data_IF_664626686259
#
_entry.id   IF_664626686259
#
_cell.length_a   1.000
_cell.length_b   1.000
_cell.length_c   1.000
_cell.angle_alpha   90.00
_cell.angle_beta   90.00
_cell.angle_gamma   90.00
#
_symmetry.space_group_name_H-M   'P 1'
#
loop_
_entity.id
_entity.type
_entity.pdbx_description
1 polymer ?
#
# COMPACT_ATOMS: atom_id res chain seq x y z
N UNK A 1 8.26 15.39 4.70
CA UNK A 1 7.13 14.60 4.04
C UNK A 1 6.63 13.58 4.48
N UNK A 2 7.78 13.12 5.18
CA UNK A 2 7.97 11.58 5.87
C UNK A 2 6.73 11.03 6.37
N UNK A 3 5.78 11.15 7.33
CA UNK A 3 4.84 10.95 7.95
C UNK A 3 4.13 10.45 7.10
N UNK A 4 3.67 11.57 5.65
CA UNK A 4 2.92 11.25 4.56
C UNK A 4 2.77 10.15 3.65
N UNK A 5 4.03 9.77 3.51
CA UNK A 5 3.94 8.64 2.25
C UNK A 5 3.27 7.53 2.32
N UNK A 6 2.72 7.14 1.72
CA UNK A 6 1.59 6.12 0.99
C UNK A 6 1.77 4.76 2.00
N UNK A 7 1.47 4.20 2.04
CA UNK A 7 1.65 2.54 2.42
C UNK A 7 1.48 1.48 1.04
N UNK A 8 2.02 0.76 0.37
CA UNK A 8 2.14 -0.26 -0.47
C UNK A 8 0.25 -0.80 -0.68
N UNK A 9 -0.25 -0.81 0.40
CA UNK A 9 -1.82 -0.59 0.53
C UNK A 9 -3.17 0.14 0.53
N UNK A 10 -2.40 1.38 0.50
CA UNK A 10 -3.27 2.68 0.40
C UNK A 10 -2.83 2.66 -1.48
N UNK A 11 -1.88 2.04 -1.88
CA UNK A 11 -1.23 2.12 -3.18
C UNK A 11 -2.38 0.95 -4.00
N UNK A 12 -2.49 -0.18 -3.32
CA UNK A 12 -3.71 -1.16 -3.92
C UNK A 12 -5.23 -0.86 -4.18
N UNK A 13 -5.77 0.45 -2.82
CA UNK A 13 -7.05 0.87 -3.12
C UNK A 13 -7.15 1.75 -3.72
N UNK A 14 -5.78 2.76 -4.07
CA UNK A 14 -5.62 3.59 -5.33
C UNK A 14 -5.79 2.82 -6.61
N UNK A 15 -4.99 1.81 -6.68
CA UNK A 15 -5.28 1.07 -7.99
C UNK A 15 -6.31 0.92 -8.44
N UNK A 16 -7.13 0.31 -7.19
CA UNK A 16 -8.19 -0.21 -7.28
C UNK A 16 -9.38 0.63 -8.22
N UNK A 17 -9.26 1.51 -7.48
CA UNK A 17 -10.22 2.56 -6.96
C UNK A 17 -10.84 3.13 -8.62
N UNK A 18 -9.22 3.79 -9.67
CA UNK A 18 -8.82 4.80 -10.60
C UNK A 18 -8.71 3.20 -11.88
N UNK A 19 -8.90 2.28 -11.47
CA UNK A 19 -8.93 1.04 -12.47
C UNK A 19 -10.22 1.18 -12.78
N UNK A 20 -11.11 1.04 -11.95
CA UNK A 20 -12.77 0.89 -11.54
C UNK A 20 -13.40 2.14 -12.23
N UNK A 21 -12.24 4.07 -12.28
CA UNK A 21 -13.03 4.50 -13.00
C UNK A 21 -12.92 4.71 -13.86
N UNK A 22 -12.01 3.90 -14.94
CA UNK A 22 -11.51 3.55 -16.37
C UNK A 22 -10.14 3.89 -16.83
N UNK A 23 -9.88 4.54 -15.95
CA UNK A 23 -8.14 5.10 -16.20
C UNK A 23 -7.15 3.27 -16.75
N UNK A 24 -6.78 3.86 -17.45
CA UNK A 24 -5.59 2.71 -18.43
C UNK A 24 -4.41 2.82 -18.36
N UNK A 25 -4.44 4.19 -17.73
CA UNK A 25 -2.36 4.51 -17.47
C UNK A 25 -2.15 5.29 -16.69
N UNK A 26 -1.78 3.60 -15.36
CA UNK A 26 -1.64 4.72 -13.83
C UNK A 26 -0.60 4.34 -12.98
N UNK A 27 -0.16 5.10 -12.75
CA UNK A 27 1.36 5.67 -11.97
C UNK A 27 1.58 6.75 -10.57
N UNK A 28 2.54 6.86 -10.62
CA UNK A 28 2.38 8.20 -9.45
C UNK A 28 3.49 8.70 -10.11
N UNK A 29 4.07 9.95 -8.89
CA UNK A 29 4.28 11.03 -8.74
C UNK A 29 5.67 11.26 -7.72
N UNK A 30 5.55 12.48 -7.42
CA UNK A 30 6.70 12.50 -6.28
C UNK A 30 6.49 11.87 -5.07
N UNK A 31 7.40 11.25 -3.86
CA UNK A 31 7.03 10.02 -2.94
C UNK A 31 6.87 8.60 -3.59
N UNK A 32 6.51 8.45 -4.98
CA UNK A 32 6.38 7.18 -5.12
C UNK A 32 7.63 6.37 -5.61
N UNK A 33 7.76 4.91 -4.42
CA UNK A 33 8.97 4.30 -4.72
C UNK A 33 8.81 2.87 -5.53
N UNK A 34 9.73 1.89 -5.63
CA UNK A 34 9.57 0.79 -6.84
C UNK A 34 8.84 -0.09 -6.06
N UNK A 35 8.53 -0.08 -5.12
CA UNK A 35 7.45 -0.81 -4.40
C UNK A 35 6.08 -0.60 -4.36
N UNK A 36 5.52 1.07 -4.66
CA UNK A 36 4.35 1.79 -4.82
C UNK A 36 4.08 1.05 -6.22
N UNK A 37 4.89 0.83 -7.42
CA UNK A 37 4.60 0.66 -8.54
C UNK A 37 4.49 -1.09 -8.70
N UNK A 38 5.02 -1.81 -8.18
CA UNK A 38 4.55 -3.08 -7.98
C UNK A 38 3.29 -2.99 -7.26
N UNK A 39 2.94 -2.71 -6.06
CA UNK A 39 1.81 -2.25 -5.97
C UNK A 39 0.77 -2.18 -6.68
N UNK A 40 0.80 -1.65 -7.43
CA UNK A 40 -0.54 -1.28 -8.68
C UNK A 40 -0.71 -2.65 -9.79
N UNK A 41 0.68 -2.95 -10.18
CA UNK A 41 1.19 -4.35 -10.81
C UNK A 41 0.35 -5.05 -9.89
N UNK A 42 0.49 -5.41 -8.96
CA UNK A 42 -0.10 -6.60 -8.06
C UNK A 42 -1.48 -6.55 -8.05
N UNK A 43 -2.05 -5.34 -7.45
CA UNK A 43 -3.33 -5.09 -7.33
C UNK A 43 -4.45 -5.27 -8.84
N UNK A 44 -3.63 -5.21 -9.82
CA UNK A 44 -4.46 -5.47 -11.51
C UNK A 44 -3.64 -6.48 -12.44
N UNK A 45 -2.88 -7.51 -11.35
CA UNK A 45 -2.33 -8.95 -12.06
C UNK A 45 -3.78 -9.41 -12.67
N UNK A 46 -4.88 -9.45 -12.09
CA UNK A 46 -6.12 -10.14 -12.58
C UNK A 46 -6.48 -9.90 -14.06
N UNK A 47 -6.40 -8.69 -13.89
CA UNK A 47 -7.05 -7.90 -15.34
C UNK A 47 -5.83 -7.74 -15.99
N UNK A 48 -4.34 -7.64 -15.73
CA UNK A 48 -3.55 -7.98 -16.77
C UNK A 48 -2.99 -9.46 -17.48
N UNK A 49 -3.38 -10.27 -15.97
CA UNK A 49 -2.80 -11.63 -17.00
C UNK A 49 -1.51 -11.89 -16.25
N UNK A 50 -0.61 -11.12 -15.62
CA UNK A 50 0.77 -11.24 -15.37
C UNK A 50 0.96 -10.77 -14.26
N UNK A 51 1.79 -11.10 -13.18
CA UNK A 51 2.39 -10.46 -12.29
C UNK A 51 3.84 -9.61 -12.60
N UNK A 52 3.81 -8.62 -12.20
CA UNK A 52 5.26 -8.08 -11.98
C UNK A 52 6.85 -8.85 -11.55
N UNK A 53 7.37 -8.43 -12.18
CA UNK A 53 8.70 -9.25 -11.87
C UNK A 53 9.16 -9.31 -10.48
N UNK A 54 9.15 -8.02 -9.73
CA UNK A 54 9.18 -7.49 -8.55
C UNK A 54 8.29 -8.29 -7.36
N UNK A 55 7.12 -8.87 -7.82
CA UNK A 55 6.70 -10.06 -6.74
C UNK A 55 7.76 -11.32 -6.62
N UNK A 56 8.78 -11.79 -7.85
CA UNK A 56 9.43 -12.55 -7.33
C UNK A 56 10.01 -12.71 -5.35
N UNK A 57 10.25 -11.61 -4.84
CA UNK A 57 10.54 -11.13 -3.48
C UNK A 57 9.42 -10.64 -2.90
N UNK A 58 7.97 -10.55 -3.02
CA UNK A 58 7.05 -10.43 -2.75
C UNK A 58 5.85 -11.12 -2.48
N UNK A 59 5.07 -11.48 -1.13
CA UNK A 59 3.98 -12.04 -1.62
C UNK A 59 2.91 -10.95 -1.35
N UNK A 60 1.85 -10.54 -2.00
CA UNK A 60 0.99 -9.60 -1.48
C UNK A 60 0.69 -10.03 -0.31
N UNK A 61 -0.06 -9.14 0.12
CA UNK A 61 -0.93 -8.45 2.01
C UNK A 61 0.11 -9.34 3.12
N UNK A 62 1.07 -9.23 2.89
CA UNK A 62 1.95 -9.99 3.74
C UNK A 62 2.01 -11.47 3.73
N UNK A 63 1.55 -11.89 2.69
CA UNK A 63 1.84 -13.47 3.23
C UNK A 63 3.19 -14.44 3.49
N UNK A 64 4.04 -13.34 3.10
CA UNK A 64 5.24 -14.09 3.39
C UNK A 64 5.76 -14.07 5.01
N UNK A 65 4.49 -13.23 5.75
CA UNK A 65 4.69 -13.20 7.51
C UNK A 65 4.70 -14.57 7.76
N UNK A 66 3.53 -15.72 7.26
CA UNK A 66 3.32 -17.20 7.44
C UNK A 66 4.26 -17.90 7.78
N UNK A 67 5.22 -18.00 7.81
CA UNK A 67 6.60 -18.31 7.99
C UNK A 67 7.18 -17.89 9.33
N UNK A 68 6.81 -16.75 9.98
CA UNK A 68 6.99 -16.40 11.36
C UNK A 68 7.62 -17.14 12.92
N UNK A 69 7.68 -16.95 13.29
CA UNK A 69 7.65 -18.16 14.96
C UNK A 69 6.84 -17.52 15.88
N UNK A 70 6.41 -16.03 15.36
CA UNK A 70 5.62 -15.02 16.26
C UNK A 70 3.78 -15.39 15.65
N UNK A 71 2.99 -15.67 16.85
CA UNK A 71 1.84 -15.89 16.39
C UNK A 71 1.39 -14.47 15.88
N UNK A 72 1.56 -13.63 16.51
CA UNK A 72 1.09 -12.51 16.59
C UNK A 72 1.61 -11.41 15.55
N UNK A 73 2.57 -11.83 14.82
CA UNK A 73 3.11 -11.49 13.61
C UNK A 73 2.75 -12.31 11.80
N UNK A 74 1.84 -13.60 12.47
CA UNK A 74 1.47 -14.40 11.52
C UNK A 74 -0.02 -14.21 11.33
N UNK A 75 -0.55 -13.83 12.51
CA UNK A 75 -2.15 -13.11 11.98
C UNK A 75 -2.01 -12.14 10.70
N UNK A 76 -1.36 -11.32 10.63
CA UNK A 76 -1.12 -10.04 9.67
C UNK A 76 -0.41 -10.56 8.68
N UNK A 77 -0.94 -11.86 8.43
CA UNK A 77 -0.43 -12.53 7.01
C UNK A 77 -2.05 -12.48 6.09
N UNK A 78 -2.82 -11.74 5.88
CA UNK A 78 -3.82 -11.58 5.40
C UNK A 78 -3.91 -10.31 4.74
N UNK A 79 -4.97 -9.97 3.86
CA UNK A 79 -5.91 -8.81 3.21
C UNK A 79 -6.56 -8.00 4.39
N UNK A 80 -7.34 -8.90 4.70
CA UNK A 80 -8.28 -7.94 5.90
C UNK A 80 -7.44 -7.60 7.20
N UNK A 81 -6.68 -7.94 7.62
CA UNK A 81 -5.46 -7.18 8.58
C UNK A 81 -5.05 -5.80 8.00
N UNK A 82 -4.47 -5.89 6.79
CA UNK A 82 -3.83 -4.72 6.36
C UNK A 82 -4.68 -3.56 5.52
N UNK A 83 -5.28 -3.84 5.08
CA UNK A 83 -6.74 -3.03 4.98
C UNK A 83 -7.75 -2.42 5.57
N UNK A 84 -7.77 -2.79 7.08
CA UNK A 84 -8.73 -1.95 8.29
C UNK A 84 -7.18 -1.74 9.36
N UNK A 85 -6.23 -2.04 9.09
CA UNK A 85 -5.22 -1.37 9.94
C UNK A 85 -5.36 0.28 9.19
N UNK A 86 -5.21 0.68 10.61
CA UNK A 86 -5.16 2.48 10.52
C UNK A 86 -3.29 2.14 11.15
N UNK A 87 -2.26 2.93 9.91
CA UNK A 87 -1.18 2.90 11.18
C UNK A 87 -0.81 4.33 11.76
N UNK A 88 -0.61 3.96 12.68
CA UNK A 88 -0.25 5.18 13.85
C UNK A 88 0.88 6.17 13.31
N UNK A 89 0.88 7.42 13.43
CA UNK A 89 1.95 8.21 13.21
C UNK A 89 3.53 8.46 13.63
N UNK A 90 3.24 7.09 14.92
CA UNK A 90 4.74 7.20 15.78
C UNK A 90 4.94 8.43 16.71
N UNK A 91 4.35 9.65 16.20
CA UNK A 91 4.60 11.21 16.65
C UNK A 91 3.09 11.75 18.17
N UNK A 92 4.20 11.81 19.08
CA UNK A 92 3.28 12.14 20.08
C UNK A 92 3.17 13.58 19.53
N UNK A 93 1.46 14.01 20.32
CA UNK A 93 0.90 15.33 20.00
C UNK A 93 0.87 16.38 18.50
N UNK A 94 1.45 15.83 17.35
CA UNK A 94 1.69 16.02 16.41
C UNK A 94 0.14 16.94 15.20
N UNK A 95 0.15 18.31 15.14
CA UNK A 95 -1.27 17.99 14.05
C UNK A 95 -0.72 17.28 13.29
N UNK A 96 -2.06 16.66 12.51
CA UNK A 96 -2.38 15.80 11.19
C UNK A 96 -2.29 16.66 10.10
N UNK A 97 -2.73 17.53 10.25
CA UNK A 97 -2.71 18.63 9.02
C UNK A 97 -1.90 19.39 8.49
N UNK A 98 -1.62 20.17 7.95
CA UNK A 98 -1.23 21.42 7.51
C UNK A 98 -1.84 22.39 8.31
N UNK A 99 -1.42 23.47 9.21
CA UNK A 99 -1.81 24.72 9.64
C UNK A 99 -1.91 25.94 8.49
N UNK A 100 -2.87 25.93 7.81
CA UNK A 100 -2.73 27.28 6.74
C UNK A 100 -3.80 28.55 7.36
N UNK A 101 -2.99 29.27 7.72
CA UNK A 101 -3.70 30.58 8.49
C UNK A 101 -4.18 31.53 7.17
N UNK A 102 -4.14 30.82 6.10
CA UNK A 102 -5.12 32.06 4.96
C UNK A 102 -6.34 31.56 4.60
N UNK A 103 -6.52 30.56 5.28
CA UNK A 103 -8.77 30.52 4.96
C UNK A 103 -9.09 30.68 6.62
#
# INVERSE_FOLDING_TARGET
MEPRVVTRFDVHRYARAVYNLGVRYIGGCCGFEPYHIRAIAEELAEERGKMPPASDKHKPWGKCLELSYLDFVRERAGRNYWENLVPSSGRFQPPSHGFNPST
#
